data_IF_421898992860
#
_entry.id   IF_421898992860
#
_cell.length_a   1.000
_cell.length_b   1.000
_cell.length_c   1.000
_cell.angle_alpha   90.00
_cell.angle_beta   90.00
_cell.angle_gamma   90.00
#
_symmetry.space_group_name_H-M   'P 1'
#
loop_
_entity.id
_entity.type
_entity.pdbx_description
1 polymer ?
#
# COMPACT_ATOMS: atom_id res chain seq x y z
N UNK A 1 16.16 -23.99 9.72
CA UNK A 1 14.84 -22.89 8.18
C UNK A 1 15.27 -21.75 8.31
N UNK A 2 15.85 -21.58 6.85
CA UNK A 2 16.13 -20.31 6.56
C UNK A 2 15.02 -20.10 5.53
N UNK A 3 14.42 -18.93 5.91
CA UNK A 3 13.07 -18.26 5.30
C UNK A 3 13.93 -17.61 3.99
N UNK A 4 13.92 -18.07 3.08
CA UNK A 4 14.34 -17.26 1.95
C UNK A 4 13.28 -16.48 1.32
N UNK A 5 12.52 -16.10 2.10
CA UNK A 5 11.74 -14.87 1.58
C UNK A 5 12.29 -13.13 2.34
N UNK A 6 13.50 -13.41 2.97
CA UNK A 6 14.10 -12.16 3.67
C UNK A 6 14.58 -11.15 2.44
N UNK A 7 15.07 -11.48 1.94
CA UNK A 7 15.52 -10.65 0.31
C UNK A 7 14.39 -10.34 -0.68
N UNK A 8 12.92 -10.88 -0.11
CA UNK A 8 12.03 -10.26 -0.95
C UNK A 8 12.17 -8.70 -1.30
N UNK A 9 12.42 -8.04 -2.42
CA UNK A 9 11.67 -6.54 -2.08
C UNK A 9 10.49 -6.14 -3.56
N UNK A 10 9.38 -5.10 -2.86
CA UNK A 10 8.61 -4.70 -4.11
C UNK A 10 9.39 -3.97 -4.97
N UNK A 11 9.12 -4.51 -6.27
CA UNK A 11 9.38 -4.08 -7.28
C UNK A 11 8.75 -3.40 -8.12
N UNK A 12 7.25 -3.67 -8.24
CA UNK A 12 6.28 -2.89 -8.98
C UNK A 12 4.47 -3.25 -8.32
N UNK A 13 3.52 -2.65 -8.33
CA UNK A 13 2.67 -2.66 -8.30
C UNK A 13 1.82 -3.01 -9.45
N UNK A 14 0.68 -4.26 -9.78
CA UNK A 14 0.16 -4.32 -10.91
C UNK A 14 -1.69 -4.27 -10.32
N UNK A 15 -2.21 -3.07 -10.65
CA UNK A 15 -3.79 -3.75 -10.57
C UNK A 15 -4.56 -3.70 -11.36
N UNK A 16 -5.47 -4.48 -11.11
CA UNK A 16 -6.60 -4.40 -12.41
C UNK A 16 -7.76 -3.46 -12.16
N UNK A 17 -7.83 -2.37 -13.32
CA UNK A 17 -9.07 -1.74 -12.83
C UNK A 17 -10.40 -1.97 -13.71
N UNK A 18 -11.55 -2.25 -13.82
CA UNK A 18 -12.90 -3.31 -14.38
C UNK A 18 -12.72 -2.05 -15.96
N UNK A 19 -12.31 -1.22 -15.83
CA UNK A 19 -12.66 0.11 -17.01
C UNK A 19 -11.53 -0.21 -17.76
N UNK A 20 -10.45 0.49 -17.11
CA UNK A 20 -9.27 0.53 -18.10
C UNK A 20 -8.29 -0.29 -18.31
N UNK A 21 -8.47 -1.68 -17.61
CA UNK A 21 -7.61 -2.85 -17.73
C UNK A 21 -6.54 -2.56 -16.30
N UNK A 22 -4.93 -3.36 -16.61
CA UNK A 22 -4.25 -3.51 -16.03
C UNK A 22 -3.44 -2.24 -15.96
N UNK A 23 -3.09 -1.32 -14.74
CA UNK A 23 -1.95 -0.69 -14.44
C UNK A 23 -1.23 -1.27 -13.87
N UNK A 24 0.33 -0.72 -14.04
CA UNK A 24 1.63 -0.99 -13.26
C UNK A 24 1.94 0.09 -12.81
N UNK A 25 2.38 0.31 -11.80
CA UNK A 25 3.32 1.37 -10.96
C UNK A 25 4.72 0.69 -10.34
N UNK A 26 5.21 1.77 -10.64
CA UNK A 26 7.00 1.13 -10.02
C UNK A 26 7.26 2.43 -9.27
N UNK A 27 8.42 2.09 -8.33
CA UNK A 27 8.51 3.30 -6.92
C UNK A 27 8.94 4.14 -7.59
N UNK A 28 9.31 4.92 -8.80
CA UNK A 28 9.83 5.85 -9.37
C UNK A 28 8.43 6.66 -9.98
N UNK A 29 7.92 6.11 -10.26
CA UNK A 29 6.14 6.71 -10.38
C UNK A 29 5.30 7.59 -9.59
N UNK A 30 6.10 6.44 -8.18
CA UNK A 30 5.45 7.15 -6.82
C UNK A 30 5.83 8.80 -6.58
N UNK A 31 6.69 8.90 -7.35
CA UNK A 31 7.81 10.33 -6.86
C UNK A 31 8.20 10.98 -8.27
N UNK A 32 7.39 10.86 -9.28
CA UNK A 32 7.35 11.22 -10.59
C UNK A 32 6.55 12.96 -10.59
N UNK A 33 7.16 13.72 -10.42
CA UNK A 33 6.21 15.35 -10.85
C UNK A 33 5.18 15.10 -11.80
N UNK A 34 5.37 14.49 -13.18
CA UNK A 34 4.53 14.40 -13.90
C UNK A 34 3.11 12.92 -13.56
N UNK A 35 3.30 12.84 -12.30
CA UNK A 35 2.19 11.98 -11.95
C UNK A 35 1.41 12.97 -11.56
N UNK A 36 2.07 14.04 -10.48
CA UNK A 36 1.10 15.15 -9.45
C UNK A 36 2.24 14.43 -8.48
N UNK A 37 1.60 15.41 -7.36
CA UNK A 37 1.78 15.56 -5.89
C UNK A 37 0.97 14.19 -5.42
N UNK A 38 1.37 13.71 -4.83
CA UNK A 38 0.30 12.10 -4.05
C UNK A 38 0.74 12.07 -2.80
N UNK A 39 0.09 12.52 -1.81
CA UNK A 39 0.55 12.25 -0.51
C UNK A 39 -0.34 11.08 0.19
N UNK A 40 0.36 10.47 1.14
CA UNK A 40 -0.61 9.32 1.46
C UNK A 40 -2.30 9.79 2.39
N UNK A 41 -2.36 11.06 3.10
CA UNK A 41 -3.18 11.85 2.99
C UNK A 41 -4.37 12.35 2.17
N UNK A 42 -4.30 11.81 0.88
CA UNK A 42 -5.27 11.64 0.15
C UNK A 42 -5.67 10.84 -0.27
N UNK A 43 -5.68 9.50 0.04
CA UNK A 43 -5.77 7.87 0.16
C UNK A 43 -7.03 8.09 0.80
N UNK A 44 -7.78 7.18 0.57
CA UNK A 44 -9.54 7.38 1.66
C UNK A 44 -9.93 5.76 1.26
N UNK A 45 -9.88 4.94 1.99
CA UNK A 45 -10.31 3.57 2.06
C UNK A 45 -11.86 3.60 2.70
N UNK A 46 -12.83 3.09 2.10
CA UNK A 46 -14.43 2.86 2.73
C UNK A 46 -14.48 2.38 4.14
N UNK A 47 -15.35 2.66 4.63
CA UNK A 47 -15.42 2.56 6.37
C UNK A 47 -15.53 0.81 6.40
N UNK A 48 -16.26 -0.03 5.91
CA UNK A 48 -16.04 -1.61 5.49
C UNK A 48 -14.80 -2.19 5.65
N UNK A 49 -14.08 -1.69 4.94
CA UNK A 49 -12.63 -1.86 4.32
C UNK A 49 -11.84 -1.94 5.54
N UNK A 50 -11.87 -0.52 5.99
CA UNK A 50 -10.76 -0.52 7.57
C UNK A 50 -11.58 -1.25 8.19
N UNK A 51 -12.79 -1.87 8.67
CA UNK A 51 -13.15 -2.64 9.66
C UNK A 51 -12.69 -3.71 9.80
N UNK A 52 -12.64 -4.53 8.15
CA UNK A 52 -11.60 -5.93 8.23
C UNK A 52 -10.27 -5.39 8.59
N UNK A 53 -9.79 -4.86 8.70
CA UNK A 53 -8.51 -4.66 9.10
C UNK A 53 -7.98 -5.22 10.62
N UNK A 54 -7.32 -6.15 10.75
CA UNK A 54 -6.91 -6.76 12.37
C UNK A 54 -6.31 -5.56 13.03
N UNK A 55 -5.61 -4.60 12.96
CA UNK A 55 -5.06 -3.47 13.19
C UNK A 55 -6.38 -1.71 12.96
N UNK A 56 -7.41 -1.63 13.81
CA UNK A 56 -7.75 -0.44 14.05
C UNK A 56 -7.09 0.73 13.97
N UNK A 57 -7.42 1.66 12.95
CA UNK A 57 -6.52 2.77 13.17
C UNK A 57 -4.70 2.52 12.23
N UNK A 58 -4.64 1.46 11.44
CA UNK A 58 -3.57 1.34 10.87
C UNK A 58 -2.74 2.32 9.63
N UNK A 59 -4.24 2.87 9.28
CA UNK A 59 -3.57 3.78 8.28
C UNK A 59 -3.96 5.29 8.98
N UNK A 60 -4.42 5.66 10.03
CA UNK A 60 -4.34 6.73 10.97
C UNK A 60 -2.61 6.80 11.39
N UNK A 61 -1.90 5.58 12.09
CA UNK A 61 -0.71 5.45 12.42
C UNK A 61 0.07 5.49 10.72
N UNK A 62 -0.35 4.74 9.66
CA UNK A 62 0.70 5.46 8.77
C UNK A 62 0.50 7.13 8.51
N UNK A 63 0.16 7.69 8.62
CA UNK A 63 0.08 9.19 8.64
C UNK A 63 1.00 9.54 9.49
N UNK A 64 0.48 9.38 10.73
CA UNK A 64 1.43 9.57 11.59
C UNK A 64 2.96 9.25 11.63
N UNK A 65 3.36 8.80 10.35
CA UNK A 65 4.60 8.58 10.34
C UNK A 65 5.42 7.17 11.42
N UNK A 66 4.41 6.66 11.82
CA UNK A 66 4.27 5.37 13.15
C UNK A 66 4.70 4.20 12.25
N UNK A 67 5.62 3.70 12.36
CA UNK A 67 6.31 1.93 11.87
C UNK A 67 4.88 1.13 12.23
N UNK A 68 3.94 0.47 11.27
CA UNK A 68 3.26 -0.13 11.83
C UNK A 68 3.35 -1.64 11.07
N UNK A 69 3.20 -2.76 11.16
CA UNK A 69 3.06 -3.86 11.03
C UNK A 69 1.90 -4.86 10.91
N UNK A 70 1.48 -4.57 9.55
CA UNK A 70 0.21 -5.62 9.22
C UNK A 70 0.18 -6.97 9.54
N UNK A 71 0.53 -7.49 10.74
CA UNK A 71 0.70 -9.03 11.02
C UNK A 71 0.01 -10.11 9.95
N UNK A 72 0.92 -11.18 9.50
CA UNK A 72 0.19 -11.98 7.96
C UNK A 72 -1.02 -12.64 9.23
N UNK A 73 -1.94 -12.87 8.26
CA UNK A 73 -3.11 -13.60 8.98
C UNK A 73 -2.09 -15.46 8.98
N UNK A 74 -2.02 -15.86 10.44
CA UNK A 74 -2.20 -16.89 10.92
C UNK A 74 -3.69 -17.41 11.05
#
# INVERSE_FOLDING_TARGET
MVYSEQDVRLHSVIAHETETGYAQCFREDAYNPRMGDFGLEQIRFSERICQEWRAPGLFQRLLENRRSRNAPLC
#
